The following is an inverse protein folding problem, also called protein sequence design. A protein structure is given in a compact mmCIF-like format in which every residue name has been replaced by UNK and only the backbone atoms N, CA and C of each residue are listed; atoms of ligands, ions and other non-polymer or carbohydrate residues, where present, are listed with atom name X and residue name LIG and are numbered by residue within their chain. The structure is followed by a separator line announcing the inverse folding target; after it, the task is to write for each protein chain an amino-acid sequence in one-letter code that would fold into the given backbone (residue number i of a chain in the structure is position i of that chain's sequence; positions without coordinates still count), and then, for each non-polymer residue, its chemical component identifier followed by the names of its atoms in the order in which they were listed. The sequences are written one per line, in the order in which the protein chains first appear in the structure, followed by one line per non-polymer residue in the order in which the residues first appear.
data_IF_039124136660
#
_entry.id   IF_039124136660
#
_cell.length_a   1.000
_cell.length_b   1.000
_cell.length_c   1.000
_cell.angle_alpha   90.00
_cell.angle_beta   90.00
_cell.angle_gamma   90.00
#
_symmetry.space_group_name_H-M   'P 1'
#
loop_
_entity.id
_entity.type
_entity.pdbx_description
1 polymer ?
#
# COMPACT_ATOMS: atom_id res chain seq x y z
N UNK A 1 -6.20 -0.72 -9.28
CA UNK A 1 -6.84 -1.94 -9.99
C UNK A 1 -6.25 -2.77 -9.56
N UNK A 2 -4.84 -3.39 -9.55
CA UNK A 2 -4.70 -4.81 -9.86
C UNK A 2 -4.18 -5.70 -8.22
N UNK A 3 -3.61 -4.67 -7.19
CA UNK A 3 -3.64 -5.01 -6.09
C UNK A 3 -5.16 -5.00 -5.45
N UNK A 4 -6.23 -4.35 -5.72
CA UNK A 4 -7.41 -5.18 -5.19
C UNK A 4 -8.07 -6.61 -5.62
N UNK A 5 -7.87 -6.83 -6.79
CA UNK A 5 -8.01 -8.31 -7.55
C UNK A 5 -7.51 -8.91 -6.82
N UNK A 6 -5.80 -9.21 -6.50
CA UNK A 6 -5.23 -9.52 -5.88
C UNK A 6 -5.74 -9.88 -4.35
N UNK A 7 -6.06 -9.02 -3.59
CA UNK A 7 -6.93 -9.03 -2.49
C UNK A 7 -8.08 -9.98 -2.25
N UNK A 8 -9.33 -9.92 -3.24
CA UNK A 8 -10.24 -10.45 -3.35
C UNK A 8 -10.01 -11.98 -4.06
N UNK A 9 -8.89 -12.15 -4.64
CA UNK A 9 -8.38 -13.29 -4.44
C UNK A 9 -7.60 -14.19 -3.28
N UNK A 10 -6.94 -13.57 -2.72
CA UNK A 10 -6.30 -14.36 -1.61
C UNK A 10 -7.47 -14.22 -0.31
N UNK A 11 -7.69 -13.31 -0.14
CA UNK A 11 -8.85 -12.66 1.03
C UNK A 11 -10.08 -13.38 0.78
N UNK A 12 -10.68 -13.85 -0.50
CA UNK A 12 -11.86 -14.62 -0.92
C UNK A 12 -11.66 -15.90 -0.61
N UNK A 13 -11.11 -16.37 -0.38
CA UNK A 13 -10.59 -17.99 0.12
C UNK A 13 -11.46 -18.02 1.81
N UNK A 14 -11.13 -17.20 2.13
CA UNK A 14 -10.96 -17.09 3.64
C UNK A 14 -12.42 -16.51 4.22
N UNK A 15 -13.35 -15.98 2.83
CA UNK A 15 -14.75 -15.56 2.73
C UNK A 15 -15.09 -13.99 3.34
N UNK A 16 -15.88 -13.50 2.65
CA UNK A 16 -16.24 -11.97 2.35
C UNK A 16 -15.75 -11.29 3.51
N UNK A 17 -16.20 -11.81 4.71
CA UNK A 17 -16.28 -10.84 5.82
C UNK A 17 -14.74 -10.55 6.46
N UNK A 18 -13.70 -11.25 5.67
CA UNK A 18 -12.09 -10.73 5.94
C UNK A 18 -12.14 -9.62 5.48
N UNK A 19 -12.63 -9.54 4.15
CA UNK A 19 -12.57 -8.58 2.66
C UNK A 19 -13.34 -7.23 3.44
N UNK A 20 -14.34 -7.54 4.12
CA UNK A 20 -14.68 -5.97 4.70
C UNK A 20 -14.61 -5.58 5.59
N UNK A 21 -13.65 -6.93 6.52
CA UNK A 21 -13.00 -6.48 7.39
C UNK A 21 -11.64 -5.09 7.16
N UNK A 22 -10.56 -5.73 6.04
CA UNK A 22 -9.45 -5.14 5.01
C UNK A 22 -10.03 -3.69 5.13
N UNK A 23 -11.11 -3.68 4.58
CA UNK A 23 -11.69 -2.63 3.87
C UNK A 23 -12.14 -1.52 4.80
N UNK A 24 -12.90 -2.26 6.25
CA UNK A 24 -13.38 -1.15 7.14
C UNK A 24 -12.19 -0.72 8.06
N UNK A 25 -10.89 -1.54 8.01
CA UNK A 25 -9.84 -1.10 9.07
C UNK A 25 -9.20 -0.16 8.23
N UNK A 26 -8.89 -0.17 6.76
CA UNK A 26 -8.42 0.75 5.92
C UNK A 26 -8.83 2.25 6.20
N UNK A 27 -10.51 1.78 6.30
CA UNK A 27 -11.14 2.91 6.21
C UNK A 27 -10.65 3.83 7.72
N UNK A 28 -11.05 3.06 8.70
CA UNK A 28 -10.96 3.35 10.27
C UNK A 28 -9.55 4.02 10.53
N UNK A 29 -8.29 3.47 9.87
CA UNK A 29 -6.71 4.18 9.28
C UNK A 29 -6.75 5.10 9.28
N UNK A 30 -7.41 5.82 8.06
CA UNK A 30 -7.78 6.76 7.20
C UNK A 30 -8.08 8.01 8.27
N UNK A 31 -9.70 7.52 8.46
CA UNK A 31 -10.50 8.51 9.18
C UNK A 31 -9.35 8.90 10.51
N UNK A 32 -8.70 8.24 11.28
CA UNK A 32 -8.37 8.65 12.28
C UNK A 32 -6.75 9.17 12.22
N UNK A 33 -6.16 8.49 11.07
CA UNK A 33 -5.29 9.23 10.37
C UNK A 33 -5.27 10.91 10.42
N UNK A 34 -6.23 10.89 9.48
CA UNK A 34 -6.39 12.13 9.14
C UNK A 34 -7.27 13.45 10.11
N UNK A 35 -8.08 12.51 11.39
CA UNK A 35 -8.35 13.41 12.35
C UNK A 35 -7.32 13.99 12.86
N UNK A 36 -6.61 12.99 13.65
CA UNK A 36 -4.86 13.19 14.49
C UNK A 36 -4.26 14.43 13.53
N UNK A 37 -3.99 14.31 12.12
CA UNK A 37 -3.13 15.01 11.55
C UNK A 37 -3.75 16.52 11.45
N UNK A 38 -5.33 16.33 11.42
CA UNK A 38 -5.27 17.54 11.05
C UNK A 38 -5.80 18.75 12.45
N UNK A 39 -5.69 18.55 13.78
CA UNK A 39 -5.62 18.72 14.65
C UNK A 39 -4.03 18.86 15.08
N UNK A 40 -2.77 18.17 15.07
CA UNK A 40 -1.45 18.39 14.96
C UNK A 40 -0.74 19.17 13.75
N UNK A 41 -1.39 18.93 12.35
CA UNK A 41 -0.88 19.73 11.56
C UNK A 41 -1.73 21.40 11.71
N UNK A 42 -0.62 22.65 11.79
CA UNK A 42 -1.77 24.50 11.98
C UNK A 42 -1.64 24.70 10.63
N UNK A 43 -2.65 24.74 10.00
CA UNK A 43 -2.71 25.12 8.86
C UNK A 43 -4.37 25.43 8.76
N UNK A 44 -5.20 26.72 7.96
CA UNK A 44 -6.09 27.42 7.56
C UNK A 44 -7.15 26.54 6.08
N UNK A 45 -7.65 25.84 6.99
CA UNK A 45 -8.90 24.85 6.14
C UNK A 45 -9.05 25.79 4.85
N UNK A 46 -8.29 25.48 3.56
CA UNK A 46 -8.32 26.67 2.66
C UNK A 46 -10.39 26.50 2.18
N UNK A 47 -10.65 27.21 2.40
CA UNK A 47 -12.10 27.13 1.32
C UNK A 47 -12.19 26.53 0.02
N UNK A 48 -12.24 25.63 -0.24
CA UNK A 48 -12.38 25.02 -1.26
C UNK A 48 -13.78 25.35 -2.02
N UNK A 49 -13.20 26.83 -2.72
CA UNK A 49 -14.65 27.43 -3.79
C UNK A 49 -14.65 26.34 -5.05
N UNK A 50 -15.93 25.47 -4.58
CA UNK A 50 -16.26 24.50 -5.52
C UNK A 50 -17.11 25.35 -6.45
N UNK A 51 -16.69 25.89 -7.66
CA UNK A 51 -17.20 26.49 -8.74
C UNK A 51 -17.87 25.14 -9.25
N UNK A 52 -19.38 25.04 -9.12
CA UNK A 52 -20.17 23.92 -9.78
C UNK A 52 -20.20 24.15 -11.24
N UNK A 53 -19.54 23.34 -12.52
CA UNK A 53 -19.16 23.37 -13.89
C UNK A 53 -21.07 22.94 -14.23
N UNK A 54 -21.52 23.83 -14.70
CA UNK A 54 -23.18 23.44 -15.51
C UNK A 54 -22.87 22.17 -15.81
N UNK A 55 -23.81 21.01 -15.58
CA UNK A 55 -23.97 19.98 -16.06
C UNK A 55 -24.08 19.92 -17.60
N UNK A 56 -22.84 19.39 -18.63
CA UNK A 56 -23.07 19.33 -19.71
C UNK A 56 -22.41 17.44 -20.09
N UNK A 57 -23.45 17.51 -21.24
CA UNK A 57 -23.01 16.15 -21.78
C UNK A 57 -21.71 15.57 -22.06
N UNK A 58 -21.04 14.42 -22.33
CA UNK A 58 -19.69 14.65 -22.35
C UNK A 58 -19.48 14.54 -23.56
N UNK A 59 -18.75 15.33 -24.40
CA UNK A 59 -18.26 15.06 -25.92
C UNK A 59 -17.21 13.97 -25.84
N UNK A 60 -17.71 12.64 -26.72
CA UNK A 60 -16.99 11.27 -26.74
C UNK A 60 -15.97 11.70 -27.43
N UNK A 61 -15.24 13.05 -28.23
CA UNK A 61 -14.20 13.04 -29.20
C UNK A 61 -13.65 13.99 -28.09
N UNK A 62 -13.70 14.74 -27.02
CA UNK A 62 -12.75 15.29 -26.09
C UNK A 62 -12.47 14.02 -24.84
N UNK A 63 -13.48 13.53 -24.45
CA UNK A 63 -12.64 11.99 -23.51
C UNK A 63 -11.72 11.10 -24.21
N UNK A 64 -12.07 10.53 -25.74
CA UNK A 64 -10.89 9.72 -25.78
C UNK A 64 -9.83 10.92 -25.83
N UNK A 65 -9.82 11.97 -26.58
CA UNK A 65 -8.39 12.57 -26.14
C UNK A 65 -7.77 12.93 -24.80
N UNK A 66 -9.00 12.98 -24.06
CA UNK A 66 -8.08 13.02 -22.18
C UNK A 66 -7.79 12.12 -22.31
N UNK A 67 -8.22 11.12 -22.48
CA UNK A 67 -7.89 9.67 -22.31
C UNK A 67 -6.82 9.06 -22.76
N UNK A 68 -6.79 9.56 -24.03
CA UNK A 68 -5.23 9.38 -24.75
C UNK A 68 -4.14 9.80 -24.57
N UNK A 69 -4.35 11.62 -23.88
CA UNK A 69 -2.94 12.63 -23.38
C UNK A 69 -2.73 11.24 -22.23
N UNK A 70 -3.58 11.01 -20.98
CA UNK A 70 -2.75 9.97 -20.23
C UNK A 70 -2.32 9.01 -20.27
N UNK A 71 -2.85 7.88 -20.96
CA UNK A 71 -2.29 6.84 -21.38
C UNK A 71 -1.35 7.09 -21.92
N UNK A 72 -0.77 8.27 -22.66
CA UNK A 72 0.49 8.28 -23.05
C UNK A 72 1.39 8.90 -22.12
N UNK A 73 1.26 9.65 -21.39
CA UNK A 73 1.60 10.04 -20.19
C UNK A 73 2.50 8.76 -18.97
N UNK A 74 1.55 8.47 -19.17
CA UNK A 74 1.92 7.63 -17.85
C UNK A 74 2.68 6.31 -18.72
N UNK A 75 2.42 6.34 -19.77
CA UNK A 75 3.69 4.92 -20.87
C UNK A 75 5.13 5.90 -20.70
N UNK A 76 4.78 6.64 -20.80
CA UNK A 76 6.12 7.56 -21.30
C UNK A 76 6.58 8.28 -19.70
N UNK A 77 6.09 7.63 -18.33
CA UNK A 77 6.42 8.56 -17.32
C UNK A 77 6.81 7.02 -16.31
N UNK A 78 5.81 6.51 -16.29
CA UNK A 78 5.60 5.22 -15.43
C UNK A 78 6.25 4.18 -15.63
N UNK A 79 6.21 3.86 -17.23
CA UNK A 79 6.44 2.07 -17.63
C UNK A 79 7.55 2.42 -17.17
N UNK A 80 9.00 3.23 -17.95
CA UNK A 80 10.52 3.07 -17.63
C UNK A 80 10.69 3.14 -16.18
N UNK A 81 10.15 3.69 -15.44
CA UNK A 81 10.10 4.08 -14.07
C UNK A 81 9.55 2.47 -13.32
N UNK A 82 8.50 2.18 -14.07
CA UNK A 82 8.36 0.22 -13.28
C UNK A 82 9.38 -1.02 -13.73
N UNK A 83 9.93 -0.44 -14.72
CA UNK A 83 10.83 -1.46 -15.41
C UNK A 83 12.29 -1.02 -14.91
N UNK A 84 12.86 -0.15 -14.51
CA UNK A 84 13.83 0.65 -13.87
C UNK A 84 13.75 0.25 -12.17
N UNK A 85 12.30 0.00 -11.97
CA UNK A 85 12.20 -0.75 -10.26
C UNK A 85 12.37 -2.27 -10.07
N UNK A 86 11.46 -2.89 -11.17
CA UNK A 86 11.66 -4.51 -11.40
C UNK A 86 13.09 -4.97 -11.54
N UNK A 87 14.05 -4.03 -12.69
CA UNK A 87 15.11 -4.36 -13.00
C UNK A 87 16.07 -4.51 -11.46
N UNK A 88 15.92 -3.36 -10.46
CA UNK A 88 16.98 -3.16 -9.10
C UNK A 88 16.95 -4.23 -8.27
N UNK A 89 15.24 -4.30 -8.50
CA UNK A 89 14.53 -5.59 -7.24
C UNK A 89 15.26 -7.43 -7.81
N UNK A 90 15.20 -7.31 -9.09
CA UNK A 90 15.73 -8.58 -9.63
C UNK A 90 17.24 -8.72 -9.51
N UNK A 91 17.97 -7.34 -9.58
CA UNK A 91 19.44 -7.19 -9.11
C UNK A 91 19.66 -7.78 -7.76
N UNK A 92 18.79 -6.70 -7.03
CA UNK A 92 19.15 -7.20 -5.33
C UNK A 92 18.59 -8.71 -4.74
N UNK A 93 17.63 -9.01 -5.76
CA UNK A 93 17.46 -10.46 -5.08
C UNK A 93 17.98 -11.28 -5.68
N UNK A 94 19.11 -11.35 -6.68
CA UNK A 94 20.30 -11.89 -7.31
C UNK A 94 21.56 -11.73 -6.63
N UNK A 95 21.83 -10.86 -6.09
CA UNK A 95 22.74 -10.33 -5.03
C UNK A 95 22.49 -10.74 -3.80
N UNK A 96 21.40 -12.08 -3.53
CA UNK A 96 20.99 -12.36 -1.99
C UNK A 96 20.58 -11.08 -1.20
N UNK A 97 20.51 -9.99 -1.20
CA UNK A 97 20.65 -8.42 -0.82
C UNK A 97 19.09 -8.69 0.26
N UNK A 98 18.16 -9.16 -0.66
CA UNK A 98 16.54 -8.83 -0.21
C UNK A 98 16.51 -10.14 1.13
N UNK A 99 17.33 -10.98 0.68
CA UNK A 99 17.42 -12.31 1.84
C UNK A 99 18.20 -11.95 3.10
N UNK A 100 19.11 -11.16 2.98
CA UNK A 100 19.81 -10.44 4.54
C UNK A 100 18.89 -9.47 5.33
N UNK A 101 18.13 -8.75 3.98
CA UNK A 101 17.47 -7.80 4.64
C UNK A 101 15.76 -8.20 5.06
N UNK A 102 15.26 -9.24 5.02
CA UNK A 102 15.04 -10.18 5.15
C UNK A 102 14.94 -11.07 6.84
N UNK A 103 16.07 -11.74 6.71
CA UNK A 103 16.51 -12.01 8.38
C UNK A 103 16.65 -10.96 9.60
N UNK A 104 17.33 -9.60 8.93
CA UNK A 104 17.23 -8.95 9.71
C UNK A 104 15.72 -8.17 10.48
N UNK A 105 14.51 -8.19 9.30
CA UNK A 105 13.51 -7.74 10.01
C UNK A 105 12.43 -8.91 10.18
N UNK A 106 12.70 -10.05 9.85
CA UNK A 106 12.05 -11.54 10.73
C UNK A 106 11.58 -11.45 12.19
N UNK A 107 12.73 -11.01 12.75
CA UNK A 107 12.21 -11.09 14.70
C UNK A 107 11.47 -9.80 14.79
N UNK A 108 11.30 -9.06 13.99
CA UNK A 108 10.07 -8.36 14.23
C UNK A 108 8.76 -7.91 13.74
N UNK A 109 9.09 -9.34 12.64
CA UNK A 109 7.93 -9.55 11.95
C UNK A 109 7.32 -10.63 12.83
N UNK A 110 8.19 -11.60 13.21
CA UNK A 110 7.24 -12.94 13.83
C UNK A 110 6.96 -11.90 15.56
N UNK A 111 7.65 -11.47 16.00
CA UNK A 111 7.34 -10.93 17.19
C UNK A 111 6.34 -9.77 17.13
N UNK A 112 6.17 -8.95 16.32
CA UNK A 112 5.12 -8.03 16.58
C UNK A 112 3.92 -8.35 15.81
N UNK A 113 4.03 -8.88 14.70
CA UNK A 113 3.07 -9.05 13.65
C UNK A 113 2.02 -10.74 13.29
N UNK A 114 3.03 -11.55 14.50
CA UNK A 114 3.12 -12.99 14.48
C UNK A 114 2.73 -13.84 13.37
N UNK A 115 3.65 -13.16 12.02
CA UNK A 115 3.56 -13.67 10.87
C UNK A 115 5.08 -14.55 10.64
N UNK A 116 4.85 -16.09 10.13
CA UNK A 116 6.09 -16.72 9.91
C UNK A 116 6.85 -15.40 8.86
N UNK A 117 8.39 -16.19 9.03
CA UNK A 117 9.61 -15.93 7.97
C UNK A 117 8.93 -15.60 6.83
N UNK A 118 8.20 -16.51 6.35
CA UNK A 118 8.00 -16.49 4.88
C UNK A 118 7.29 -15.01 4.17
N UNK A 119 5.94 -14.53 5.01
CA UNK A 119 5.55 -13.19 4.59
C UNK A 119 6.49 -12.43 5.05
N UNK A 120 7.57 -12.10 5.43
CA UNK A 120 8.28 -11.24 5.23
C UNK A 120 9.24 -10.88 4.14
N UNK A 121 9.21 -12.25 3.49
CA UNK A 121 9.71 -11.41 1.94
C UNK A 121 8.64 -10.92 0.43
N UNK A 122 7.68 -11.41 1.32
CA UNK A 122 6.23 -10.76 0.71
C UNK A 122 6.06 -9.12 0.99
N UNK A 123 6.52 -8.85 2.57
CA UNK A 123 6.37 -7.45 2.73
C UNK A 123 7.90 -6.51 2.35
N UNK A 124 8.41 -7.01 2.14
CA UNK A 124 9.63 -6.45 1.31
C UNK A 124 9.14 -5.76 0.11
N UNK A 125 9.09 -6.87 -0.67
CA UNK A 125 8.41 -7.19 -2.16
C UNK A 125 7.60 -5.93 -2.16
N UNK A 126 6.80 -5.83 -0.78
CA UNK A 126 5.30 -5.13 -1.37
C UNK A 126 5.98 -3.14 -1.48
N UNK A 127 7.39 -2.93 -1.09
CA UNK A 127 7.67 -1.77 -0.89
C UNK A 127 8.02 -1.49 -2.31
N UNK A 128 8.01 -2.04 -3.09
CA UNK A 128 8.25 -2.26 -4.48
C UNK A 128 6.99 -2.77 -6.04
N UNK A 129 6.25 -4.02 -5.08
CA UNK A 129 5.00 -3.48 -6.20
C UNK A 129 3.79 -3.84 -4.74
N UNK A 130 2.94 -3.94 -4.60
CA UNK A 130 2.04 -4.27 -3.32
C UNK A 130 1.10 -5.22 -4.55
N UNK A 131 1.10 -5.39 -5.49
CA UNK A 131 -0.05 -6.37 -5.62
C UNK A 131 0.34 -7.72 -6.18
N UNK A 132 2.19 -7.72 -6.54
CA UNK A 132 2.89 -8.63 -6.74
C UNK A 132 3.03 -9.14 -4.98
N UNK A 133 3.29 -8.47 -4.02
CA UNK A 133 3.19 -8.98 -2.64
C UNK A 133 1.83 -9.82 -2.22
N UNK A 134 1.16 -9.24 -2.61
CA UNK A 134 -0.47 -9.69 -2.41
C UNK A 134 -0.60 -10.81 -2.64
N UNK A 135 0.04 -11.52 -4.03
CA UNK A 135 0.23 -12.68 -4.77
C UNK A 135 0.98 -13.52 -4.50
N UNK A 136 2.26 -13.18 -3.63
CA UNK A 136 2.99 -14.05 -3.54
C UNK A 136 2.16 -14.70 -1.90
N UNK A 137 1.87 -13.59 -1.36
CA UNK A 137 1.20 -14.40 0.08
C UNK A 137 0.19 -15.05 0.18
N UNK A 138 -0.45 -15.03 -1.20
CA UNK A 138 -1.69 -16.19 -1.58
C UNK A 138 -0.74 -17.77 -1.64
N UNK A 139 0.18 -17.99 -2.02
CA UNK A 139 1.01 -19.12 -1.98
C UNK A 139 1.20 -19.75 -0.92
N UNK A 140 1.35 -19.14 0.09
CA UNK A 140 1.66 -19.19 2.11
C UNK A 140 0.67 -20.39 2.43
N UNK A 141 1.03 -21.05 3.02
CA UNK A 141 -0.49 -21.38 3.83
C UNK A 141 -0.49 -20.58 5.65
N UNK A 142 -1.05 -19.76 5.31
CA UNK A 142 -1.62 -18.60 6.43
C UNK A 142 -2.89 -18.90 6.83
N UNK A 143 -2.92 -18.82 8.49
CA UNK A 143 -4.25 -18.40 8.54
C UNK A 143 -4.92 -17.51 8.11
N UNK A 144 -6.63 -16.88 8.32
CA UNK A 144 -7.10 -16.16 7.56
C UNK A 144 -6.71 -15.01 8.50
N UNK A 145 -6.55 -15.08 10.34
CA UNK A 145 -6.01 -13.82 10.75
C UNK A 145 -4.60 -13.62 10.07
N UNK A 146 -3.53 -14.17 10.14
CA UNK A 146 -2.66 -13.79 9.30
C UNK A 146 -2.58 -13.23 8.23
N UNK A 147 -3.14 -13.99 7.33
CA UNK A 147 -3.60 -13.21 5.96
C UNK A 147 -3.89 -11.56 5.76
N UNK A 148 -4.97 -11.77 6.97
CA UNK A 148 -5.51 -10.16 7.21
C UNK A 148 -4.48 -9.27 7.36
N UNK A 149 -3.54 -9.41 8.51
CA UNK A 149 -2.60 -8.59 8.81
C UNK A 149 -1.72 -8.52 8.24
N UNK A 150 -1.20 -9.54 7.28
CA UNK A 150 0.58 -9.38 6.42
C UNK A 150 -0.23 -8.42 5.16
N UNK A 151 -1.63 -8.17 4.81
CA UNK A 151 -2.11 -7.68 3.62
C UNK A 151 -3.05 -6.12 4.17
N UNK A 152 -2.95 -6.18 5.43
CA UNK A 152 -3.29 -5.14 5.67
C UNK A 152 -2.15 -4.08 6.22
N UNK A 153 -0.66 -4.70 6.58
CA UNK A 153 0.12 -3.91 6.66
C UNK A 153 0.79 -3.94 5.50
N UNK A 154 0.61 -4.66 4.64
CA UNK A 154 1.19 -4.08 2.84
C UNK A 154 0.10 -3.29 2.08
N UNK A 155 -1.03 -2.32 2.83
CA UNK A 155 -1.88 -1.72 2.20
C UNK A 155 -1.67 -0.40 2.62
N UNK A 156 -1.50 -0.67 3.95
CA UNK A 156 -0.89 0.95 4.91
C UNK A 156 0.34 1.12 4.95
N UNK A 157 1.14 0.11 4.60
CA UNK A 157 2.54 0.32 4.74
C UNK A 157 3.68 1.16 3.80
N UNK A 158 4.55 0.90 3.84
CA UNK A 158 5.33 2.20 2.55
C UNK A 158 4.62 2.15 1.33
N UNK A 159 4.92 3.17 0.56
CA UNK A 159 4.05 3.51 -0.28
C UNK A 159 5.65 2.63 -1.06
N UNK A 160 4.75 2.18 -2.54
CA UNK A 160 5.68 1.29 -3.11
C UNK A 160 5.96 2.60 -4.30
N UNK A 161 7.09 1.97 -4.68
CA UNK A 161 8.25 2.72 -5.51
C UNK A 161 7.62 3.61 -6.70
N UNK A 162 6.92 3.18 -6.98
CA UNK A 162 6.23 4.04 -8.08
C UNK A 162 5.19 4.91 -7.51
N UNK A 163 4.07 4.79 -6.44
CA UNK A 163 3.85 5.65 -5.45
C UNK A 163 5.06 6.40 -5.30
N UNK A 164 5.94 6.56 -4.46
CA UNK A 164 6.90 6.91 -3.75
C UNK A 164 7.47 7.87 -4.92
N UNK A 165 7.77 7.57 -5.76
CA UNK A 165 8.43 8.54 -7.21
C UNK A 165 7.52 9.58 -7.76
N UNK A 166 5.92 9.56 -7.54
CA UNK A 166 4.93 10.37 -8.00
C UNK A 166 4.98 11.50 -6.69
N UNK A 167 5.45 11.03 -5.13
CA UNK A 167 5.09 11.70 -4.36
C UNK A 167 6.27 12.77 -4.14
N UNK A 168 7.52 11.95 -4.65
CA UNK A 168 8.68 13.00 -4.96
C UNK A 168 8.24 13.90 -6.31
N UNK A 169 7.81 13.78 -7.13
CA UNK A 169 7.53 14.71 -8.23
C UNK A 169 6.27 16.09 -8.08
N UNK A 170 6.04 15.51 -6.68
CA UNK A 170 4.41 16.91 -6.60
C UNK A 170 4.79 17.65 -4.94
N UNK A 171 5.64 16.69 -4.23
CA UNK A 171 5.71 17.89 -2.93
C UNK A 171 7.49 17.32 -2.82
N UNK A 172 7.85 18.18 -1.89
CA UNK A 172 9.18 18.22 -1.70
C UNK A 172 9.51 16.67 -0.70
N UNK A 173 10.87 16.60 -0.62
CA UNK A 173 11.70 15.56 0.25
C UNK A 173 11.24 15.31 1.40
N UNK A 174 11.37 16.68 2.15
CA UNK A 174 11.29 16.33 3.39
C UNK A 174 9.56 16.17 3.76
N UNK A 175 8.59 16.30 2.68
CA UNK A 175 6.89 16.20 2.96
C UNK A 175 6.80 14.74 2.75
N UNK A 176 7.74 14.73 1.86
CA UNK A 176 7.49 13.14 1.48
C UNK A 176 7.64 12.05 2.62
N UNK A 177 8.97 12.33 2.99
CA UNK A 177 9.63 11.86 4.52
C UNK A 177 8.69 11.91 5.40
N UNK A 178 8.00 12.37 5.73
CA UNK A 178 7.49 13.05 6.74
C UNK A 178 6.02 11.76 6.65
N UNK A 179 5.25 12.29 5.42
CA UNK A 179 4.09 11.35 5.12
C UNK A 179 4.14 9.57 5.07
N UNK A 180 5.48 9.73 4.61
CA UNK A 180 6.36 8.06 4.28
C UNK A 180 6.31 7.38 6.06
N UNK A 181 6.43 7.97 6.70
CA UNK A 181 6.96 7.95 8.65
C UNK A 181 5.71 7.79 8.86
N UNK A 182 5.05 8.38 8.53
CA UNK A 182 3.02 8.17 9.05
C UNK A 182 2.68 6.97 8.55
N UNK A 183 2.99 6.67 7.03
CA UNK A 183 2.20 5.52 6.85
C UNK A 183 3.03 4.68 7.47
N UNK A 184 4.14 4.44 8.00
CA UNK A 184 4.93 3.14 8.61
C UNK A 184 4.40 3.31 9.85
N UNK A 185 4.71 4.51 10.68
CA UNK A 185 3.81 4.30 12.15
C UNK A 185 2.50 3.64 12.28
N UNK A 186 1.71 3.98 11.53
CA UNK A 186 0.22 3.69 11.54
C UNK A 186 0.09 1.90 11.14
N UNK A 187 1.01 1.60 9.99
CA UNK A 187 1.33 0.17 9.70
C UNK A 187 1.60 -0.66 10.97
N UNK A 188 2.61 -0.15 11.38
CA UNK A 188 2.98 -1.01 12.66
C UNK A 188 1.94 -0.79 13.69
N UNK A 189 1.22 0.27 14.12
CA UNK A 189 0.27 0.34 15.07
C UNK A 189 -0.79 -0.45 14.99
N UNK A 190 -1.25 -0.72 13.53
CA UNK A 190 -2.60 -1.38 13.11
C UNK A 190 -2.02 -2.98 12.88
N UNK A 191 -0.91 -3.18 12.39
CA UNK A 191 -0.64 -4.53 12.38
C UNK A 191 -0.24 -5.20 13.46
N UNK A 192 0.41 -4.62 14.80
CA UNK A 192 0.85 -4.98 16.14
C UNK A 192 -0.47 -5.43 16.27
N UNK A 193 -1.59 -4.55 16.49
CA UNK A 193 -2.88 -4.30 16.95
C UNK A 193 -3.46 -6.11 16.90
N UNK A 194 -3.53 -6.21 14.83
CA UNK A 194 -3.94 -7.39 14.20
C UNK A 194 -3.40 -8.32 15.24
N UNK A 195 -2.11 -8.56 15.11
CA UNK A 195 -0.79 -9.62 15.77
C UNK A 195 -1.46 -9.88 17.12
N UNK A 196 -1.81 -8.64 18.23
CA UNK A 196 -1.94 -9.81 19.29
C UNK A 196 -3.55 -9.68 19.63
N UNK A 197 -4.41 -9.70 18.27
CA UNK A 197 -5.68 -10.04 18.43
C UNK A 197 -5.38 -11.37 18.14
N UNK A 198 -4.32 -11.93 17.74
CA UNK A 198 -4.27 -13.41 16.99
C UNK A 198 -3.79 -13.91 17.88
N UNK A 199 -2.85 -13.03 19.27
CA UNK A 199 -2.94 -14.20 20.61
C UNK A 199 -3.99 -14.68 21.41
N UNK A 200 -4.69 -13.28 21.07
CA UNK A 200 -6.15 -13.51 21.98
C UNK A 200 -6.99 -14.98 21.46
N UNK A 201 -7.15 -15.14 20.13
CA UNK A 201 -7.88 -15.97 19.71
C UNK A 201 -7.26 -17.68 19.45
N UNK A 202 -5.94 -17.26 19.41
CA UNK A 202 -5.12 -18.87 19.38
C UNK A 202 -4.14 -19.49 20.76
#
# INVERSE_FOLDING_TARGET
MAQQVMIWYVLGRYGLLYILALYLLSLLAMATLGFILNKIIPGENATILLEFPPWRKPKLKNLLKKSYFRVVAFLRTGVPLIFLGIFVVNLAYYMGTITAIASIFSPVMSGLFKLPSEACLALIISTLRKDVAVGILGGYELTPLQTLTAITVITLGFPCIGSFAVMLSEFRLKRVLEMTALMLIASLLIGSLLGFLYTLVT
#
